data_IF_301697183956
#
_entry.id   IF_301697183956
#
_cell.length_a   1.000
_cell.length_b   1.000
_cell.length_c   1.000
_cell.angle_alpha   90.00
_cell.angle_beta   90.00
_cell.angle_gamma   90.00
#
_symmetry.space_group_name_H-M   'P 1'
#
loop_
_entity.id
_entity.type
_entity.pdbx_description
1 polymer ?
#
# COMPACT_ATOMS: atom_id res chain seq x y z
N UNK A 1 -10.78 -5.61 28.63
CA UNK A 1 -9.50 -5.23 27.69
C UNK A 1 -8.77 -3.97 28.26
N UNK A 2 -7.46 -3.89 28.93
CA UNK A 2 -6.71 -3.24 30.09
C UNK A 2 -6.19 -2.22 28.69
N UNK A 3 -5.40 -1.32 28.94
CA UNK A 3 -4.80 -0.26 28.62
C UNK A 3 -2.83 -0.68 29.28
N UNK A 4 -1.90 -1.27 28.52
CA UNK A 4 -0.57 -1.29 28.46
C UNK A 4 0.06 -0.07 28.28
N UNK A 5 1.25 -0.01 28.88
CA UNK A 5 1.94 0.98 28.34
C UNK A 5 3.81 0.40 28.39
N UNK A 6 4.32 0.01 27.38
CA UNK A 6 5.62 -0.51 27.86
C UNK A 6 7.08 0.28 26.57
N UNK A 7 7.91 0.92 27.38
CA UNK A 7 9.07 1.99 26.83
C UNK A 7 10.59 1.28 26.96
N UNK A 8 11.44 1.64 26.23
CA UNK A 8 12.60 0.96 26.40
C UNK A 8 13.08 0.27 25.17
N UNK A 9 14.16 -0.03 25.13
CA UNK A 9 14.62 -0.89 23.85
C UNK A 9 13.64 -1.43 22.73
N UNK A 10 13.11 -2.22 23.74
CA UNK A 10 12.08 -3.29 23.32
C UNK A 10 10.68 -2.99 23.91
N UNK A 11 9.95 -1.85 23.95
CA UNK A 11 8.70 -1.61 24.64
C UNK A 11 7.41 -2.41 24.14
N UNK A 12 6.85 -2.93 25.05
CA UNK A 12 5.40 -3.45 24.42
C UNK A 12 3.99 -2.96 24.78
N UNK A 13 2.98 -3.08 24.30
CA UNK A 13 1.36 -2.63 24.57
C UNK A 13 0.74 -3.05 24.27
N UNK A 14 -0.29 -3.79 25.47
CA UNK A 14 -1.62 -4.22 25.08
C UNK A 14 -2.96 -3.59 24.70
N UNK A 15 -3.59 -4.48 24.37
CA UNK A 15 -5.69 -3.88 24.40
C UNK A 15 -5.73 -2.36 23.74
N UNK A 16 -5.75 -1.51 24.57
CA UNK A 16 -5.53 0.07 24.05
C UNK A 16 -4.26 0.32 24.10
N UNK A 17 -3.43 -0.30 24.12
CA UNK A 17 -2.15 0.45 24.70
C UNK A 17 -0.98 0.65 23.97
N UNK A 18 0.51 1.11 23.87
CA UNK A 18 1.55 1.35 23.20
C UNK A 18 2.46 1.31 23.65
N UNK A 19 3.96 0.75 22.42
CA UNK A 19 4.47 0.24 22.94
C UNK A 19 5.82 0.83 22.32
N UNK A 20 6.55 1.53 22.98
CA UNK A 20 7.39 2.85 22.55
C UNK A 20 8.98 2.39 22.71
N UNK A 21 10.16 2.53 21.54
CA UNK A 21 11.32 2.42 21.45
C UNK A 21 11.90 2.17 20.64
N UNK A 22 13.18 1.71 19.94
CA UNK A 22 13.84 1.22 19.21
C UNK A 22 12.87 0.01 18.17
N UNK A 23 12.48 -0.66 18.76
CA UNK A 23 11.44 -1.64 18.84
C UNK A 23 10.05 -1.80 19.53
N UNK A 24 9.66 -0.86 19.37
CA UNK A 24 7.47 -0.69 19.90
C UNK A 24 7.19 -1.42 19.18
N UNK A 25 6.07 -2.04 20.37
CA UNK A 25 4.88 -3.39 19.89
C UNK A 25 3.44 -3.05 20.39
N UNK A 26 2.60 -2.56 19.06
CA UNK A 26 1.28 -2.74 20.47
C UNK A 26 0.33 -3.66 19.68
N UNK A 27 -0.61 -4.46 20.47
CA UNK A 27 -1.49 -5.25 20.31
C UNK A 27 -3.18 -4.69 20.69
N UNK A 28 -3.73 -5.53 19.83
CA UNK A 28 -5.30 -5.47 19.81
C UNK A 28 -5.65 -3.80 19.24
N UNK A 29 -6.22 -2.86 20.20
CA UNK A 29 -6.29 -0.82 19.35
C UNK A 29 -4.76 -0.82 19.63
N UNK A 30 -4.13 -1.17 19.62
CA UNK A 30 -2.95 -0.65 20.27
C UNK A 30 -1.82 0.25 19.10
N UNK A 31 -1.24 0.81 19.54
CA UNK A 31 0.42 1.24 18.53
C UNK A 31 1.68 0.83 19.27
N UNK A 32 2.57 0.73 18.39
CA UNK A 32 3.82 0.41 18.01
C UNK A 32 4.86 1.68 17.51
N UNK A 33 5.92 2.35 18.53
CA UNK A 33 6.48 3.38 17.60
C UNK A 33 8.43 3.25 18.40
N UNK A 34 8.75 3.22 16.98
CA UNK A 34 9.96 3.29 16.99
C UNK A 34 10.54 3.17 15.69
N UNK A 35 12.09 3.06 15.49
CA UNK A 35 12.64 2.59 14.24
C UNK A 35 12.21 1.40 13.59
N UNK A 36 11.48 0.67 13.74
CA UNK A 36 10.80 -0.77 14.14
C UNK A 36 9.60 -0.56 14.94
N UNK A 37 8.36 -0.02 14.25
CA UNK A 37 6.97 0.20 14.79
C UNK A 37 6.38 -1.07 14.25
N UNK A 38 5.45 -1.74 15.51
CA UNK A 38 4.76 -2.93 14.94
C UNK A 38 3.05 -3.01 15.61
N UNK A 39 2.31 -2.60 15.08
CA UNK A 39 0.76 -2.48 15.22
C UNK A 39 0.19 -3.69 15.17
N UNK A 40 -0.55 -4.70 15.55
CA UNK A 40 -1.54 -5.68 15.52
C UNK A 40 -3.30 -5.60 15.52
N UNK A 41 -3.95 -6.71 15.38
CA UNK A 41 -5.62 -6.24 15.56
C UNK A 41 -6.19 -5.02 14.25
N UNK A 42 -6.30 -3.86 15.30
CA UNK A 42 -7.00 -2.63 14.67
C UNK A 42 -5.79 -1.26 15.08
N UNK A 43 -4.49 -1.96 14.79
CA UNK A 43 -3.38 -1.31 15.85
C UNK A 43 -2.53 -0.36 14.12
N UNK A 44 -1.64 0.42 14.75
CA UNK A 44 -0.80 1.19 13.86
C UNK A 44 1.08 0.81 14.69
N UNK A 45 1.47 0.88 13.47
CA UNK A 45 3.42 0.76 13.66
C UNK A 45 3.73 1.96 13.15
N UNK A 46 4.25 2.53 13.94
CA UNK A 46 4.77 4.01 12.94
C UNK A 46 6.53 3.85 12.98
N UNK A 47 7.21 4.11 12.68
CA UNK A 47 8.84 4.13 12.46
C UNK A 47 9.19 4.06 11.04
N UNK A 48 10.80 4.38 11.22
CA UNK A 48 11.11 3.59 9.64
C UNK A 48 10.62 3.16 9.19
N UNK A 49 10.48 1.49 9.95
CA UNK A 49 9.95 0.20 9.10
C UNK A 49 8.40 -0.24 9.86
N UNK A 50 7.34 0.49 10.06
CA UNK A 50 6.08 0.57 10.37
C UNK A 50 5.75 -0.23 9.66
N UNK A 51 4.74 -1.39 10.95
CA UNK A 51 3.92 -2.67 10.15
C UNK A 51 2.81 -2.51 10.69
N UNK A 52 1.68 -2.88 10.07
CA UNK A 52 0.29 -2.82 10.90
C UNK A 52 -0.45 -4.46 10.06
N UNK A 53 -0.81 -5.07 11.26
CA UNK A 53 -1.69 -6.15 11.08
C UNK A 53 -3.29 -6.68 11.39
N UNK A 54 -3.82 -7.05 10.27
CA UNK A 54 -5.21 -7.51 10.83
C UNK A 54 -6.33 -6.10 10.26
N UNK A 55 -6.44 -5.52 10.92
CA UNK A 55 -7.06 -3.79 10.40
C UNK A 55 -6.50 -2.72 10.58
N UNK A 56 -4.86 -2.81 10.49
CA UNK A 56 -3.77 -1.94 10.78
C UNK A 56 -3.20 -1.43 10.19
N UNK A 57 -2.28 -0.35 10.41
CA UNK A 57 -1.56 0.92 9.53
C UNK A 57 0.09 0.66 9.58
N UNK A 58 0.81 0.40 9.06
CA UNK A 58 2.11 0.73 8.99
C UNK A 58 3.01 1.99 8.21
N UNK A 59 3.27 2.64 9.11
CA UNK A 59 3.81 3.65 8.87
C UNK A 59 4.92 3.89 8.99
N UNK A 60 5.83 4.79 8.12
CA UNK A 60 7.25 4.79 7.73
C UNK A 60 7.94 5.01 6.54
N UNK A 61 9.26 4.94 6.31
CA UNK A 61 9.72 5.01 5.06
C UNK A 61 9.52 3.47 4.42
N UNK A 62 9.49 2.55 5.42
CA UNK A 62 8.93 1.43 4.63
C UNK A 62 7.92 0.74 5.52
N UNK A 63 6.88 1.44 5.26
CA UNK A 63 5.68 0.91 5.81
C UNK A 63 4.60 -0.34 5.11
N UNK A 64 4.32 -0.90 5.85
CA UNK A 64 3.25 -2.04 5.56
C UNK A 64 2.39 -2.30 6.55
N UNK A 65 1.26 -2.96 5.72
CA UNK A 65 0.09 -3.02 6.27
C UNK A 65 -0.52 -4.59 5.39
N UNK A 66 -1.30 -5.30 6.65
CA UNK A 66 -1.60 -6.99 6.17
C UNK A 66 -3.18 -7.10 6.45
N UNK A 67 -4.19 -7.62 5.73
CA UNK A 67 -4.95 -8.19 5.74
C UNK A 67 -5.75 -6.78 5.27
N UNK A 68 -7.24 -6.12 6.30
CA UNK A 68 -7.73 -5.24 5.66
C UNK A 68 -6.77 -3.79 5.88
N UNK A 69 -5.39 -3.94 5.76
CA UNK A 69 -4.43 -2.82 6.34
C UNK A 69 -3.75 -2.00 5.29
N UNK A 70 -3.17 -1.10 5.76
CA UNK A 70 -2.39 0.33 4.77
C UNK A 70 -0.89 0.08 5.18
N UNK A 71 -0.18 0.22 4.21
CA UNK A 71 1.13 0.28 4.49
C UNK A 71 1.53 2.27 3.95
N UNK A 72 2.03 2.83 4.63
CA UNK A 72 2.16 4.43 4.26
C UNK A 72 3.63 4.68 4.43
N UNK A 73 4.38 4.98 3.17
CA UNK A 73 5.53 5.48 3.10
C UNK A 73 6.57 5.73 1.47
N UNK A 74 7.96 6.11 1.73
CA UNK A 74 8.35 6.11 0.13
C UNK A 74 7.92 4.48 -0.63
N UNK A 75 8.34 3.49 0.83
CA UNK A 75 7.96 2.07 -0.05
C UNK A 75 7.03 1.56 0.63
N UNK A 76 5.63 1.86 0.56
CA UNK A 76 4.50 1.25 1.42
C UNK A 76 3.86 0.19 0.26
N UNK A 77 3.67 -0.83 1.42
CA UNK A 77 2.61 -2.15 1.10
C UNK A 77 1.56 -2.81 1.60
N UNK A 78 0.87 -2.85 0.66
CA UNK A 78 -0.85 -3.31 1.61
C UNK A 78 -1.22 -4.80 0.94
N UNK A 79 -0.85 -5.80 1.91
CA UNK A 79 -1.53 -7.14 1.72
C UNK A 79 -2.63 -7.61 2.01
N UNK A 80 -3.57 -8.19 0.92
CA UNK A 80 -4.71 -9.11 1.38
C UNK A 80 -5.77 -8.10 1.02
N UNK A 81 -6.84 -6.81 1.54
CA UNK A 81 -7.69 -6.34 1.03
C UNK A 81 -7.15 -5.31 1.26
N UNK A 82 -5.45 -4.69 1.51
CA UNK A 82 -5.04 -3.66 1.89
C UNK A 82 -5.00 -2.51 0.51
N UNK A 83 -3.55 -1.81 1.16
CA UNK A 83 -3.35 -0.68 0.27
C UNK A 83 -1.58 -0.16 0.50
N UNK A 84 -1.36 -0.12 -0.57
CA UNK A 84 0.51 0.49 -0.38
C UNK A 84 0.49 1.52 -1.07
N UNK A 85 1.09 2.94 -0.10
CA UNK A 85 1.05 4.30 -0.59
C UNK A 85 2.16 4.67 -0.30
N UNK A 86 2.78 5.81 -1.41
CA UNK A 86 3.93 6.11 -1.38
C UNK A 86 4.95 6.30 -2.63
N UNK A 87 5.85 6.59 -2.47
CA UNK A 87 6.22 6.67 -4.29
C UNK A 87 6.64 5.45 -4.84
N UNK A 88 6.75 4.28 -3.73
CA UNK A 88 6.78 3.38 -4.49
C UNK A 88 5.31 2.36 -3.79
N UNK A 89 4.40 2.62 -4.05
CA UNK A 89 3.09 1.61 -3.02
C UNK A 89 3.04 0.61 -4.27
N UNK A 90 2.96 -0.42 -3.63
CA UNK A 90 2.40 -2.07 -3.94
C UNK A 90 1.40 -2.53 -3.21
N UNK A 91 0.41 -2.66 -4.12
CA UNK A 91 -0.90 -3.46 -3.22
C UNK A 91 -1.47 -5.10 -3.63
N UNK A 92 -1.06 -6.34 -2.99
CA UNK A 92 -1.65 -7.05 -3.29
C UNK A 92 -2.78 -8.31 -3.00
N UNK A 93 -3.51 -9.32 -3.72
CA UNK A 93 -4.74 -9.77 -3.58
C UNK A 93 -5.50 -9.19 -4.37
N UNK A 94 -7.03 -7.81 -3.53
CA UNK A 94 -7.39 -7.52 -3.61
C UNK A 94 -7.05 -5.85 -3.04
N UNK A 95 -6.24 -5.26 -2.98
CA UNK A 95 -4.96 -4.34 -2.94
C UNK A 95 -4.88 -3.28 -3.87
N UNK A 96 -4.77 -2.57 -3.37
CA UNK A 96 -4.00 -1.40 -4.02
C UNK A 96 -2.62 -0.79 -3.86
N UNK A 97 -1.90 -0.61 -4.89
CA UNK A 97 -0.67 0.33 -4.75
C UNK A 97 -0.40 1.54 -5.57
N UNK A 98 -0.39 2.69 -4.77
CA UNK A 98 -0.66 3.78 -5.11
C UNK A 98 0.60 4.83 -4.79
N UNK A 99 1.15 5.23 -6.42
CA UNK A 99 2.35 6.12 -6.45
C UNK A 99 2.89 6.69 -7.04
N UNK A 100 3.94 7.10 -7.53
CA UNK A 100 5.24 7.21 -8.35
C UNK A 100 4.75 6.01 -9.53
N UNK A 101 5.25 5.10 -8.80
CA UNK A 101 5.52 3.70 -9.11
C UNK A 101 4.60 2.46 -8.42
N UNK A 102 3.13 2.86 -8.76
CA UNK A 102 2.28 2.01 -8.22
C UNK A 102 1.66 0.78 -8.95
N UNK A 103 2.06 -0.58 -7.86
CA UNK A 103 1.77 -2.29 -8.30
C UNK A 103 0.60 -2.38 -7.29
N UNK A 104 -0.08 -3.07 -8.37
CA UNK A 104 -0.89 -3.68 -7.73
C UNK A 104 -1.32 -5.46 -8.52
N UNK A 105 -0.87 -6.30 -7.47
CA UNK A 105 -1.65 -7.69 -8.33
C UNK A 105 -2.63 -8.57 -7.37
N UNK A 106 -3.17 -9.91 -8.61
CA UNK A 106 -4.44 -10.54 -7.97
C UNK A 106 -5.01 -9.71 -8.37
N UNK A 107 -6.20 -9.56 -7.87
CA UNK A 107 -7.09 -8.32 -8.29
C UNK A 107 -7.12 -7.09 -7.98
N UNK A 108 -5.99 -6.87 -7.85
CA UNK A 108 -5.50 -5.48 -7.15
C UNK A 108 -5.43 -4.14 -8.70
N UNK A 109 -5.32 -3.16 -7.95
CA UNK A 109 -4.59 -2.22 -8.94
C UNK A 109 -3.54 -1.46 -8.63
N UNK A 110 -2.50 -0.55 -9.72
CA UNK A 110 -1.51 -0.12 -9.22
C UNK A 110 -1.58 1.59 -10.15
N UNK A 111 -1.75 2.40 -9.05
CA UNK A 111 -1.93 4.08 -10.15
C UNK A 111 -0.42 4.59 -9.73
N UNK A 112 -0.37 5.46 -10.37
CA UNK A 112 1.10 6.05 -10.82
C UNK A 112 1.13 6.66 -11.61
N UNK A 113 2.22 7.49 -11.74
CA UNK A 113 2.82 7.94 -13.03
C UNK A 113 3.00 6.77 -13.91
N UNK A 114 3.72 5.38 -12.88
CA UNK A 114 4.10 4.36 -13.78
C UNK A 114 3.25 3.00 -12.91
N UNK A 115 1.64 3.60 -13.26
CA UNK A 115 1.13 2.39 -12.44
C UNK A 115 1.31 0.68 -13.64
N UNK A 116 1.10 -0.73 -12.57
CA UNK A 116 1.22 -1.72 -13.46
C UNK A 116 -0.10 -3.01 -12.14
N UNK A 117 -0.65 -3.10 -13.08
CA UNK A 117 -1.99 -4.38 -12.45
C UNK A 117 -1.04 -5.93 -12.95
N UNK A 118 -1.10 -6.53 -12.24
CA UNK A 118 -1.18 -8.26 -12.76
C UNK A 118 -2.48 -8.80 -12.30
N UNK A 119 -2.10 -10.55 -12.97
CA UNK A 119 -3.24 -10.83 -13.07
C UNK A 119 -4.99 -10.90 -12.91
N UNK A 120 -5.86 -10.61 -12.41
CA UNK A 120 -7.44 -9.69 -12.76
C UNK A 120 -6.97 -8.35 -12.63
N UNK A 121 -5.70 -8.11 -12.04
CA UNK A 121 -5.75 -6.39 -11.92
C UNK A 121 -5.62 -5.26 -13.06
N UNK A 122 -5.65 -3.98 -12.45
CA UNK A 122 -5.36 -2.54 -13.24
C UNK A 122 -4.06 -2.08 -13.16
N UNK A 123 -3.19 -1.62 -13.89
CA UNK A 123 -2.35 -0.30 -14.30
C UNK A 123 -2.51 0.82 -14.30
N UNK A 124 -3.24 1.92 -14.02
CA UNK A 124 -3.85 3.19 -14.39
C UNK A 124 -2.68 4.19 -14.19
N UNK A 125 -2.04 5.03 -15.35
CA UNK A 125 -1.04 5.79 -15.41
C UNK A 125 -0.39 6.43 -16.29
N UNK A 126 0.40 7.69 -16.81
CA UNK A 126 0.91 7.43 -17.90
C UNK A 126 1.73 6.87 -18.44
N UNK A 127 1.70 5.80 -17.87
CA UNK A 127 2.83 4.44 -18.50
C UNK A 127 1.76 3.47 -17.80
N UNK A 128 0.53 3.38 -17.71
CA UNK A 128 -0.40 2.13 -17.48
C UNK A 128 0.13 0.75 -18.26
N UNK A 129 0.27 0.07 -17.30
CA UNK A 129 0.57 -1.32 -17.67
C UNK A 129 -0.15 -2.50 -16.82
N UNK A 130 -1.04 -3.18 -17.56
CA UNK A 130 -2.06 -4.86 -17.63
C UNK A 130 -1.12 -6.01 -17.73
N UNK A 131 -0.82 -7.09 -17.22
CA UNK A 131 -0.99 -8.33 -17.32
C UNK A 131 -2.03 -9.34 -16.93
N UNK A 132 -2.03 -10.59 -17.39
CA UNK A 132 -3.00 -11.78 -17.41
C UNK A 132 -3.96 -11.53 -17.99
N UNK A 133 -5.12 -11.33 -17.02
CA UNK A 133 -6.82 -11.02 -17.48
C UNK A 133 -6.54 -9.34 -17.45
N UNK A 134 -5.45 -8.36 -17.05
CA UNK A 134 -5.58 -7.34 -16.58
C UNK A 134 -5.58 -6.24 -17.44
N UNK A 135 -5.80 -4.80 -16.74
CA UNK A 135 -5.83 -3.97 -18.17
C UNK A 135 -4.71 -2.74 -17.68
N UNK A 136 -3.91 -2.11 -18.57
CA UNK A 136 -3.35 -0.90 -18.76
C UNK A 136 -4.13 0.23 -19.58
N UNK A 137 -3.87 1.22 -18.69
CA UNK A 137 -4.56 2.72 -18.84
C UNK A 137 -3.77 3.90 -18.59
N UNK A 138 -3.67 4.41 -19.90
CA UNK A 138 -2.74 5.73 -19.84
C UNK A 138 -2.17 6.60 -21.22
N UNK A 139 -1.65 7.40 -21.21
CA UNK A 139 -0.63 8.03 -22.63
C UNK A 139 -0.15 6.92 -23.20
N UNK A 140 0.83 5.81 -22.09
CA UNK A 140 1.16 4.95 -23.06
C UNK A 140 0.82 3.07 -22.67
N UNK A 141 -0.52 3.54 -22.39
CA UNK A 141 -0.95 2.35 -21.69
C UNK A 141 -0.92 0.72 -22.56
N UNK A 142 -0.48 0.02 -21.80
CA UNK A 142 -0.45 -1.30 -22.55
C UNK A 142 -0.89 -2.49 -21.71
N UNK A 143 -1.54 -3.69 -22.38
CA UNK A 143 -2.09 -4.72 -21.49
C UNK A 143 -1.23 -5.97 -22.22
N UNK A 144 -0.95 -6.87 -21.49
CA UNK A 144 -0.04 -8.63 -22.44
C UNK A 144 -1.33 -9.38 -21.60
N UNK A 145 -0.89 -10.92 -22.23
CA UNK A 145 -1.66 -11.72 -21.84
C UNK A 145 -3.56 -11.66 -22.35
N UNK A 146 -4.25 -12.46 -21.72
CA UNK A 146 -5.80 -12.14 -22.21
C UNK A 146 -6.46 -10.48 -21.95
N UNK A 147 -5.05 -9.51 -21.51
CA UNK A 147 -5.69 -8.14 -20.46
C UNK A 147 -6.06 -7.17 -21.98
N UNK A 148 -6.35 -6.00 -21.69
CA UNK A 148 -6.18 -4.83 -22.43
C UNK A 148 -5.94 -3.56 -22.28
N UNK A 149 -4.57 -2.86 -23.31
CA UNK A 149 -4.44 -1.62 -23.35
C UNK A 149 -5.48 -0.63 -23.57
N UNK A 150 -4.82 0.44 -23.33
CA UNK A 150 -5.81 1.71 -23.33
C UNK A 150 -4.89 3.19 -23.44
N UNK A 151 -4.80 3.57 -24.75
CA UNK A 151 -4.13 4.91 -24.43
C UNK A 151 -4.74 6.42 -25.03
N UNK A 152 -4.65 6.85 -23.74
CA UNK A 152 -5.46 8.18 -23.84
C UNK A 152 -4.78 8.99 -24.93
N UNK A 153 -5.31 9.49 -26.31
CA UNK A 153 -4.41 10.33 -27.04
C UNK A 153 -5.02 11.44 -26.16
N UNK A 154 -4.05 12.81 -26.26
CA UNK A 154 -4.03 14.56 -25.85
C UNK A 154 -5.15 14.87 -27.33
N UNK A 155 -5.56 15.62 -26.53
CA UNK A 155 -7.14 15.73 -27.84
C UNK A 155 -6.60 16.43 -28.86
N UNK A 156 -7.69 15.95 -30.20
CA UNK A 156 -8.12 16.83 -30.89
C UNK A 156 -8.76 17.98 -30.02
N UNK A 157 -7.71 19.11 -30.37
CA UNK A 157 -8.33 20.55 -29.73
C UNK A 157 -8.10 20.78 -31.15
N UNK A 158 -8.68 22.14 -31.52
CA UNK A 158 -8.24 22.92 -33.35
C UNK A 158 -9.10 21.97 -34.65
N UNK A 159 -10.27 21.59 -34.37
CA UNK A 159 -11.60 21.85 -35.47
C UNK A 159 -12.36 22.89 -35.06
N UNK A 160 -11.78 23.83 -36.48
CA UNK A 160 -12.68 24.59 -37.28
C UNK A 160 -13.17 25.80 -36.94
N UNK A 161 -12.47 27.18 -37.02
CA UNK A 161 -13.48 27.97 -38.03
C UNK A 161 -12.06 29.23 -37.87
#
# INVERSE_FOLDING_TARGET
LGRGRGEGQRGRGEGKGRGEGERGRGEGKGRGEGERGRGEGKGRGEGERGRGEGKGRGEGERGRGEGKGRGEGERGRGEGKGRGEGERGRGEGKGRGEGERGRGEGKGRGEGERGRGEGKGRGEGERGRGEGKGRGEGERGRGEGKGRGRRRKRGQQGDSL
#
